data_IF_321552053691
#
_entry.id   IF_321552053691
#
_cell.length_a   1.000
_cell.length_b   1.000
_cell.length_c   1.000
_cell.angle_alpha   90.00
_cell.angle_beta   90.00
_cell.angle_gamma   90.00
#
_symmetry.space_group_name_H-M   'P 1'
#
loop_
_entity.id
_entity.type
_entity.pdbx_description
1 polymer ?
#
# COMPACT_ATOMS: atom_id res chain seq x y z
N UNK A 1 37.95 13.04 34.78
CA UNK A 1 36.34 11.96 35.21
C UNK A 1 36.13 11.74 33.54
N UNK A 2 36.47 10.95 33.02
CA UNK A 2 35.60 10.80 31.54
C UNK A 2 34.58 10.10 31.51
N UNK A 3 33.06 11.19 31.02
CA UNK A 3 31.74 10.62 30.90
C UNK A 3 31.85 9.03 30.32
N UNK A 4 31.11 8.14 31.17
CA UNK A 4 30.84 6.72 30.79
C UNK A 4 29.30 6.82 29.88
N UNK A 5 30.07 7.00 28.51
CA UNK A 5 28.59 6.87 27.45
C UNK A 5 27.57 5.16 27.71
N UNK A 6 26.48 5.84 27.96
CA UNK A 6 25.88 4.54 28.48
C UNK A 6 24.55 4.46 26.80
N UNK A 7 25.25 2.86 26.54
CA UNK A 7 24.61 2.41 25.49
C UNK A 7 23.42 2.66 25.53
N UNK A 8 22.80 3.41 24.35
CA UNK A 8 21.31 3.72 23.82
C UNK A 8 20.64 2.33 24.04
N UNK A 9 19.36 2.14 24.68
CA UNK A 9 18.93 1.43 24.27
C UNK A 9 18.17 0.19 22.78
N UNK A 10 19.20 -0.82 22.21
CA UNK A 10 18.63 -0.72 20.79
C UNK A 10 17.26 -0.96 20.93
N UNK A 11 16.27 -0.17 20.42
CA UNK A 11 14.77 -0.20 20.23
C UNK A 11 14.67 -1.82 19.28
N UNK A 12 14.16 -2.65 20.22
CA UNK A 12 13.88 -4.03 19.70
C UNK A 12 12.40 -3.14 18.48
N UNK A 13 13.06 -3.31 17.47
CA UNK A 13 12.11 -3.48 15.88
C UNK A 13 10.96 -4.36 16.41
N UNK A 14 9.70 -3.99 16.79
CA UNK A 14 8.57 -5.01 16.29
C UNK A 14 8.66 -5.86 14.97
N UNK A 15 9.20 -6.97 14.87
CA UNK A 15 9.15 -7.42 13.44
C UNK A 15 7.61 -7.45 13.17
N UNK A 16 7.25 -7.17 11.78
CA UNK A 16 5.79 -7.05 11.43
C UNK A 16 5.62 -8.60 10.97
N UNK A 17 5.08 -9.61 11.40
CA UNK A 17 4.59 -11.04 10.99
C UNK A 17 4.72 -11.02 9.20
N UNK A 18 5.21 -12.34 8.82
CA UNK A 18 5.28 -12.39 7.64
C UNK A 18 3.43 -12.78 6.91
N UNK A 19 2.87 -12.87 7.89
CA UNK A 19 1.68 -13.85 7.59
C UNK A 19 0.63 -12.51 7.41
N UNK A 20 1.02 -11.59 8.28
CA UNK A 20 0.18 -10.25 7.87
C UNK A 20 0.69 -9.35 6.93
N UNK A 21 1.52 -9.61 6.23
CA UNK A 21 2.24 -8.64 5.16
C UNK A 21 1.45 -10.05 3.55
N UNK A 22 1.42 -11.24 3.98
CA UNK A 22 0.57 -12.30 2.83
C UNK A 22 -0.99 -12.17 3.00
N UNK A 23 -1.54 -12.09 4.15
CA UNK A 23 -3.02 -11.13 3.89
C UNK A 23 -3.59 -10.39 3.79
N UNK A 24 -2.14 -9.15 3.65
CA UNK A 24 -3.14 -7.88 3.41
C UNK A 24 -2.65 -7.85 1.74
N UNK A 25 -1.84 -8.53 0.97
CA UNK A 25 -1.05 -8.63 -0.30
C UNK A 25 -2.65 -9.58 -0.99
N UNK A 26 -3.01 -10.65 -0.19
CA UNK A 26 -4.49 -11.69 -0.69
C UNK A 26 -5.66 -10.57 -0.81
N UNK A 27 -5.81 -9.81 0.15
CA UNK A 27 -6.86 -8.98 0.43
C UNK A 27 -6.98 -7.36 -0.17
N UNK A 28 -5.57 -7.40 -1.07
CA UNK A 28 -5.48 -6.03 -2.29
C UNK A 28 -6.07 -6.31 -3.61
N UNK A 29 -5.30 -8.22 -3.67
CA UNK A 29 -5.73 -9.05 -5.40
C UNK A 29 -7.51 -9.16 -4.86
N UNK A 30 -7.57 -9.67 -4.20
CA UNK A 30 -9.37 -9.78 -3.35
C UNK A 30 -10.07 -8.34 -4.17
N UNK A 31 -9.36 -7.36 -3.45
CA UNK A 31 -10.57 -6.01 -3.77
C UNK A 31 -10.01 -5.77 -5.22
N UNK A 32 -9.31 -5.89 -5.47
CA UNK A 32 -9.11 -5.47 -6.99
C UNK A 32 -9.70 -6.34 -7.88
N UNK A 33 -10.06 -7.81 -8.02
CA UNK A 33 -10.99 -8.57 -8.53
C UNK A 33 -12.07 -8.16 -8.32
N UNK A 34 -12.34 -7.64 -7.16
CA UNK A 34 -14.04 -7.08 -7.13
C UNK A 34 -14.21 -5.71 -7.29
N UNK A 35 -13.20 -4.98 -7.16
CA UNK A 35 -13.20 -3.64 -8.44
C UNK A 35 -13.71 -3.69 -9.86
N UNK A 36 -12.93 -4.76 -10.36
CA UNK A 36 -12.70 -5.20 -11.87
C UNK A 36 -14.72 -5.48 -11.48
N UNK A 37 -15.12 -6.53 -11.04
CA UNK A 37 -16.23 -7.23 -11.17
C UNK A 37 -17.45 -5.75 -10.68
N UNK A 38 -17.21 -4.88 -10.01
CA UNK A 38 -18.48 -4.12 -9.75
C UNK A 38 -17.88 -3.04 -10.85
N UNK A 39 -17.02 -2.91 -11.14
CA UNK A 39 -16.86 -1.72 -12.31
C UNK A 39 -17.86 -2.12 -13.90
N UNK A 40 -17.71 -3.77 -14.06
CA UNK A 40 -18.14 -3.93 -15.17
C UNK A 40 -19.84 -4.19 -14.91
N UNK A 41 -20.07 -4.35 -13.98
CA UNK A 41 -21.70 -4.58 -13.53
C UNK A 41 -22.29 -3.03 -13.51
N UNK A 42 -21.34 -1.95 -13.00
CA UNK A 42 -21.79 -0.71 -12.93
C UNK A 42 -21.84 0.00 -14.48
N UNK A 43 -21.11 -0.79 -15.51
CA UNK A 43 -21.00 -0.22 -16.83
C UNK A 43 -22.02 -0.71 -17.78
N UNK A 44 -22.19 -2.24 -17.06
CA UNK A 44 -23.51 -2.87 -18.13
C UNK A 44 -24.37 -1.96 -17.63
N UNK A 45 -25.09 -1.94 -16.39
CA UNK A 45 -26.23 -0.84 -15.98
C UNK A 45 -26.25 0.58 -16.44
N UNK A 46 -24.63 1.14 -16.35
CA UNK A 46 -24.66 2.21 -17.42
C UNK A 46 -25.17 2.73 -18.63
N UNK A 47 -24.87 1.44 -19.19
CA UNK A 47 -25.33 1.48 -20.94
C UNK A 47 -26.62 0.99 -21.14
N UNK A 48 -27.46 0.19 -19.96
CA UNK A 48 -28.92 -0.06 -20.18
C UNK A 48 -29.49 1.16 -19.69
N UNK A 49 -29.32 2.08 -19.00
CA UNK A 49 -29.89 3.70 -18.70
C UNK A 49 -29.91 4.39 -19.64
N UNK A 50 -28.35 4.73 -20.11
CA UNK A 50 -28.15 5.29 -21.45
C UNK A 50 -28.67 5.23 -22.17
N UNK A 51 -28.82 3.67 -22.96
CA UNK A 51 -29.52 3.44 -24.12
C UNK A 51 -31.16 3.62 -23.88
N UNK A 52 -32.03 3.47 -22.64
CA UNK A 52 -33.02 4.20 -22.41
C UNK A 52 -33.25 5.97 -22.44
N UNK A 53 -32.66 6.43 -21.72
CA UNK A 53 -32.90 7.85 -22.10
C UNK A 53 -32.48 8.52 -23.09
N UNK A 54 -31.52 8.08 -24.47
CA UNK A 54 -31.08 8.60 -25.42
C UNK A 54 -32.45 7.76 -26.19
N UNK A 55 -33.23 7.62 -26.05
CA UNK A 55 -34.90 7.46 -26.93
C UNK A 55 -35.57 8.63 -26.82
N UNK A 56 -35.25 9.41 -25.41
CA UNK A 56 -35.96 10.62 -25.15
C UNK A 56 -35.31 12.11 -25.42
N UNK A 57 -34.42 11.65 -26.24
CA UNK A 57 -33.24 12.93 -26.35
C UNK A 57 -32.37 13.06 -24.92
N UNK A 58 -32.27 12.47 -23.83
CA UNK A 58 -31.92 12.68 -22.49
C UNK A 58 -30.21 11.65 -22.54
N UNK A 59 -29.53 12.87 -22.98
CA UNK A 59 -27.92 12.41 -23.44
C UNK A 59 -27.48 13.40 -22.51
N UNK A 60 -26.19 12.90 -22.46
CA UNK A 60 -25.33 13.89 -21.74
C UNK A 60 -24.75 15.04 -22.70
N UNK A 61 -24.98 14.59 -23.96
CA UNK A 61 -24.43 16.13 -24.97
C UNK A 61 -25.90 16.67 -25.25
N UNK A 62 -27.04 16.12 -25.58
CA UNK A 62 -28.27 17.08 -25.74
C UNK A 62 -29.02 17.26 -24.58
N UNK A 63 -28.87 17.22 -23.29
CA UNK A 63 -29.47 17.52 -22.46
C UNK A 63 -28.86 16.93 -21.21
N UNK A 64 -27.62 17.70 -20.84
CA UNK A 64 -27.27 17.03 -19.43
C UNK A 64 -27.67 16.94 -18.15
N UNK A 65 -28.24 18.52 -17.86
CA UNK A 65 -29.01 18.29 -16.66
C UNK A 65 -30.08 17.60 -16.22
N UNK A 66 -31.57 16.83 -17.25
CA UNK A 66 -31.76 15.63 -17.01
C UNK A 66 -31.29 14.35 -17.22
N UNK A 67 -30.17 14.71 -17.96
CA UNK A 67 -29.42 13.29 -17.74
C UNK A 67 -28.48 12.69 -16.58
N UNK A 68 -28.11 14.11 -15.84
CA UNK A 68 -27.68 13.91 -14.54
C UNK A 68 -28.94 13.65 -12.95
N UNK A 69 -29.97 14.65 -13.45
CA UNK A 69 -31.12 14.49 -12.45
C UNK A 69 -31.42 12.79 -12.53
N UNK A 70 -31.56 12.49 -13.91
CA UNK A 70 -32.67 11.14 -14.21
C UNK A 70 -31.06 10.00 -13.65
N UNK A 71 -30.08 10.16 -13.90
CA UNK A 71 -28.97 9.45 -13.03
C UNK A 71 -28.90 9.22 -11.85
N UNK A 72 -28.86 10.77 -11.02
CA UNK A 72 -28.79 11.08 -9.82
C UNK A 72 -29.95 10.25 -9.15
N UNK A 73 -31.17 9.80 -9.54
CA UNK A 73 -31.90 9.46 -9.49
C UNK A 73 -32.64 7.54 -9.26
N UNK A 74 -31.53 7.05 -10.19
CA UNK A 74 -31.60 5.60 -10.82
C UNK A 74 -31.01 4.82 -9.25
N UNK A 75 -31.37 4.54 -8.72
CA UNK A 75 -31.15 3.52 -7.82
C UNK A 75 -30.00 1.96 -7.77
N UNK A 76 -30.37 1.73 -8.89
CA UNK A 76 -29.25 0.92 -9.48
C UNK A 76 -27.87 1.15 -9.75
N UNK A 77 -27.89 2.43 -10.51
CA UNK A 77 -26.68 3.11 -10.56
C UNK A 77 -25.89 3.47 -9.41
N UNK A 78 -27.28 4.20 -8.40
CA UNK A 78 -26.39 4.49 -7.28
C UNK A 78 -25.54 3.36 -6.25
N UNK A 79 -26.59 2.03 -6.45
CA UNK A 79 -25.57 0.81 -6.21
C UNK A 79 -24.73 1.00 -6.45
N UNK A 80 -24.57 0.41 -7.57
CA UNK A 80 -23.03 -0.15 -8.26
C UNK A 80 -22.28 0.81 -7.95
N UNK A 81 -22.29 2.23 -8.22
CA UNK A 81 -21.37 3.25 -8.33
C UNK A 81 -21.31 3.12 -6.35
N UNK A 82 -21.53 2.97 -5.35
CA UNK A 82 -20.96 2.44 -4.41
C UNK A 82 -19.86 1.56 -4.16
N UNK A 83 -20.53 0.62 -4.99
CA UNK A 83 -19.22 -0.68 -4.84
C UNK A 83 -18.35 -0.69 -5.44
N UNK A 84 -18.03 0.27 -6.26
CA UNK A 84 -17.21 0.62 -7.05
C UNK A 84 -15.99 1.33 -5.97
N UNK A 85 -17.36 2.46 -5.53
CA UNK A 85 -16.36 3.47 -4.59
C UNK A 85 -16.12 2.19 -3.15
N UNK A 86 -16.66 1.54 -2.92
CA UNK A 86 -16.03 0.85 -1.61
C UNK A 86 -14.85 0.02 -2.33
N UNK A 87 -14.54 -1.14 -3.32
CA UNK A 87 -13.49 -1.41 -3.63
C UNK A 87 -12.67 -0.56 -3.85
N UNK A 88 -12.27 0.59 -4.41
CA UNK A 88 -11.62 1.85 -4.94
C UNK A 88 -10.98 2.16 -3.79
N UNK A 89 -11.89 2.34 -2.17
CA UNK A 89 -11.42 2.59 -1.04
C UNK A 89 -10.57 1.36 -0.74
N UNK A 90 -10.92 -0.06 -0.61
CA UNK A 90 -10.28 -1.32 -0.06
C UNK A 90 -8.65 -1.46 -0.37
N UNK A 91 -8.69 -1.00 -2.28
CA UNK A 91 -7.56 -0.93 -2.78
C UNK A 91 -6.29 0.30 -2.29
N UNK A 92 -7.05 0.95 -2.41
CA UNK A 92 -6.33 2.38 -1.74
C UNK A 92 -5.63 1.70 -0.28
N UNK A 93 -6.31 1.35 0.53
CA UNK A 93 -5.89 1.18 2.09
C UNK A 93 -5.44 -0.43 1.93
N UNK A 94 -4.83 -1.24 1.55
CA UNK A 94 -4.52 -2.34 1.44
C UNK A 94 -3.13 -1.99 0.58
N UNK A 95 -3.21 -1.32 0.08
CA UNK A 95 -1.77 -0.75 -1.16
C UNK A 95 -1.36 0.31 -0.44
N UNK A 96 -1.69 1.36 0.19
CA UNK A 96 -0.96 1.97 0.90
C UNK A 96 -0.67 1.33 2.38
N UNK A 97 -1.00 0.59 3.20
CA UNK A 97 -0.80 -0.15 4.04
C UNK A 97 0.78 -1.09 3.82
N UNK A 98 0.50 -1.88 2.75
CA UNK A 98 1.93 -2.76 2.19
C UNK A 98 3.15 -1.47 1.50
N UNK A 99 2.67 -0.76 1.29
CA UNK A 99 3.29 0.65 0.94
C UNK A 99 4.08 1.32 2.22
N UNK A 100 3.59 1.32 3.34
CA UNK A 100 4.23 1.91 4.32
C UNK A 100 4.77 1.04 4.78
N UNK A 101 4.53 -0.68 5.11
CA UNK A 101 5.54 -1.33 5.42
C UNK A 101 6.85 -1.58 5.19
N UNK A 102 6.89 -1.62 3.71
CA UNK A 102 8.11 -1.58 2.89
C UNK A 102 8.43 -0.29 3.14
N UNK A 103 7.84 0.89 3.50
CA UNK A 103 9.37 2.19 3.62
C UNK A 103 9.95 2.05 5.59
N UNK A 104 8.56 2.12 5.91
CA UNK A 104 9.31 1.21 7.59
C UNK A 104 10.32 0.19 7.83
N UNK A 105 10.36 -0.69 6.80
CA UNK A 105 11.54 -1.70 6.57
C UNK A 105 12.99 -0.95 6.09
N UNK A 106 12.70 -0.12 5.27
CA UNK A 106 13.63 0.59 4.52
C UNK A 106 14.25 1.25 5.55
N UNK A 107 13.61 2.28 6.31
CA UNK A 107 13.86 3.15 7.21
C UNK A 107 14.89 2.29 8.60
N UNK A 108 14.42 1.12 8.97
CA UNK A 108 14.60 0.51 10.32
C UNK A 108 15.60 -0.13 9.75
N UNK A 109 15.75 -0.50 8.27
CA UNK A 109 17.07 -1.55 7.93
C UNK A 109 18.42 -0.95 7.70
N UNK A 110 18.47 0.59 7.55
CA UNK A 110 19.38 1.48 7.71
C UNK A 110 20.51 1.79 8.24
N UNK A 111 19.86 1.77 9.42
CA UNK A 111 20.76 1.89 10.88
C UNK A 111 21.68 0.98 11.56
N UNK A 112 21.63 -0.14 10.65
CA UNK A 112 22.51 -1.48 11.43
C UNK A 112 23.31 -1.86 10.79
N UNK A 113 23.89 -1.26 9.75
CA UNK A 113 24.69 -1.28 8.70
C UNK A 113 26.01 -0.87 8.51
N UNK A 114 26.68 0.11 9.21
CA UNK A 114 27.84 0.50 9.42
C UNK A 114 28.14 0.05 10.15
N UNK A 115 28.88 -1.22 9.91
CA UNK A 115 30.76 -1.63 10.01
C UNK A 115 31.81 -0.25 10.29
N UNK A 116 31.91 0.03 11.48
CA UNK A 116 33.24 1.30 11.32
C UNK A 116 34.06 0.21 11.27
N UNK A 117 34.57 0.10 9.90
CA UNK A 117 36.01 -0.28 9.65
C UNK A 117 36.60 0.41 10.29
N UNK A 118 37.21 0.28 11.48
CA UNK A 118 38.02 1.14 12.43
C UNK A 118 39.19 0.28 12.91
N UNK A 119 39.90 -0.20 11.97
CA UNK A 119 41.25 0.23 13.15
C UNK A 119 41.50 -0.90 14.18
N UNK A 120 41.26 -2.39 13.83
CA UNK A 120 42.29 -3.47 14.47
C UNK A 120 44.01 -3.75 14.24
N UNK A 121 44.56 -2.15 15.03
CA UNK A 121 45.82 -2.62 15.34
C UNK A 121 46.38 -3.71 16.16
N UNK A 122 46.90 -4.48 15.57
CA UNK A 122 47.30 -5.84 16.01
C UNK A 122 49.03 -5.89 16.22
N UNK A 123 49.57 -4.48 17.19
CA UNK A 123 50.90 -4.35 17.62
C UNK A 123 51.04 -5.91 18.89
N UNK A 124 51.40 -6.83 18.70
CA UNK A 124 51.80 -7.97 19.83
C UNK A 124 52.57 -8.74 19.49
N UNK A 125 54.42 -8.58 19.62
CA UNK A 125 55.54 -9.11 19.70
C UNK A 125 55.78 -10.38 19.18
N UNK A 126 56.74 -10.03 18.00
CA UNK A 126 57.65 -11.14 17.94
C UNK A 126 59.08 -11.03 18.85
N UNK A 127 59.42 -11.59 20.19
CA UNK A 127 59.69 -11.41 20.68
C UNK A 127 61.25 -12.27 19.90
N UNK A 128 62.57 -11.74 20.16
CA UNK A 128 63.64 -12.58 19.56
C UNK A 128 63.83 -14.04 20.61
N UNK A 129 64.44 -15.20 20.08
CA UNK A 129 65.32 -16.10 20.69
C UNK A 129 64.85 -17.26 20.93
N UNK A 130 65.27 -18.00 19.87
CA UNK A 130 65.95 -19.61 20.80
C UNK A 130 67.32 -20.01 19.75
N UNK A 131 68.28 -20.96 20.31
CA UNK A 131 69.23 -20.95 19.32
C UNK A 131 69.48 -22.38 19.14
N UNK A 132 70.45 -22.63 18.66
CA UNK A 132 71.19 -24.23 17.98
C UNK A 132 71.29 -24.31 16.68
#
# INVERSE_FOLDING_TARGET
>A
MPAVSVPRPARTALSVPRGYVEYLQARLLEAEASLTAMNEKYERTKARFDRCYARHGITPEEDIVNYINAKGMNPELKFWYAKVEHFQREVTAYGAALTGLDAARRMLGDDGYRVPEHGRARNNRRALNRPG
#
